data_IF_125678300539
#
_entry.id   IF_125678300539
#
_cell.length_a   1.000
_cell.length_b   1.000
_cell.length_c   1.000
_cell.angle_alpha   90.00
_cell.angle_beta   90.00
_cell.angle_gamma   90.00
#
_symmetry.space_group_name_H-M   'P 1'
#
loop_
_entity.id
_entity.type
_entity.pdbx_description
1 polymer ?
#
# COMPACT_ATOMS: atom_id res chain seq x y z
N UNK A 1 16.52 23.09 25.53
CA UNK A 1 16.87 23.61 23.73
C UNK A 1 15.53 23.18 23.12
N UNK A 2 14.64 21.87 23.12
CA UNK A 2 14.02 21.40 22.79
C UNK A 2 12.31 21.58 23.07
N UNK A 3 12.19 22.50 23.77
CA UNK A 3 11.29 23.13 24.29
C UNK A 3 10.73 24.03 23.50
N UNK A 4 11.56 25.30 22.87
CA UNK A 4 11.77 26.29 22.05
C UNK A 4 10.92 25.87 20.30
N UNK A 5 11.46 24.65 20.34
CA UNK A 5 11.41 24.16 18.65
C UNK A 5 9.65 23.77 18.69
N UNK A 6 8.87 22.96 19.70
CA UNK A 6 7.88 22.93 20.23
C UNK A 6 6.54 23.62 20.15
N UNK A 7 7.14 25.16 20.70
CA UNK A 7 6.34 25.92 20.83
C UNK A 7 6.52 27.09 19.70
N UNK A 8 7.12 27.09 18.93
CA UNK A 8 7.03 27.17 17.53
C UNK A 8 6.32 26.85 16.51
N UNK A 9 5.68 25.56 16.69
CA UNK A 9 5.26 24.88 15.91
C UNK A 9 3.17 25.06 15.89
N UNK A 10 2.68 25.54 16.79
CA UNK A 10 1.38 25.53 17.40
C UNK A 10 0.71 27.08 16.82
N UNK A 11 2.01 28.05 16.44
CA UNK A 11 1.53 28.89 16.50
C UNK A 11 1.65 30.33 15.13
N UNK A 12 1.18 29.44 13.34
CA UNK A 12 1.62 29.84 12.62
C UNK A 12 0.15 29.20 11.28
N UNK A 13 -0.64 29.98 11.71
CA UNK A 13 -1.80 29.58 10.65
C UNK A 13 -1.46 29.92 8.95
N UNK A 14 -0.34 29.03 8.48
CA UNK A 14 0.30 29.63 7.27
C UNK A 14 0.79 28.15 6.83
N UNK A 15 0.14 27.54 5.26
CA UNK A 15 0.96 26.40 4.65
C UNK A 15 2.05 26.62 4.78
N UNK A 16 2.65 25.78 5.89
CA UNK A 16 4.12 25.50 6.11
C UNK A 16 4.40 24.69 5.25
N UNK A 17 5.37 25.28 3.88
CA UNK A 17 5.53 24.38 3.03
C UNK A 17 7.63 24.54 3.76
N UNK A 18 7.73 23.12 3.75
CA UNK A 18 9.17 22.69 4.37
C UNK A 18 9.87 22.99 3.39
N UNK A 19 11.08 23.97 3.59
CA UNK A 19 12.27 23.83 2.64
C UNK A 19 12.82 22.28 2.41
N UNK A 20 13.26 21.77 1.65
CA UNK A 20 13.96 20.60 1.47
C UNK A 20 15.20 20.92 0.46
N UNK A 21 16.12 20.54 0.24
CA UNK A 21 17.56 20.75 -0.44
C UNK A 21 17.02 19.57 -1.51
N UNK A 22 18.00 19.93 -2.62
CA UNK A 22 17.73 19.48 -4.54
C UNK A 22 17.96 17.67 -3.73
N UNK A 23 19.08 17.53 -3.19
CA UNK A 23 19.15 16.08 -2.49
C UNK A 23 17.48 15.14 -2.35
N UNK A 24 17.04 16.07 -1.17
CA UNK A 24 15.51 15.59 -0.96
C UNK A 24 14.39 15.47 -1.46
N UNK A 25 14.33 16.82 -2.42
CA UNK A 25 13.18 16.54 -3.35
C UNK A 25 13.13 15.10 -4.02
N UNK A 26 14.69 14.99 -4.98
CA UNK A 26 15.02 14.12 -5.78
C UNK A 26 14.48 12.40 -5.12
N UNK A 27 14.92 12.23 -3.51
CA UNK A 27 14.65 11.67 -3.12
C UNK A 27 13.38 11.31 -3.03
N UNK A 28 12.26 12.11 -2.54
CA UNK A 28 10.78 12.21 -2.71
C UNK A 28 9.69 12.03 -3.85
N UNK A 29 10.54 12.49 -5.05
CA UNK A 29 10.36 12.26 -6.56
C UNK A 29 10.42 10.73 -6.77
N UNK A 30 11.57 10.00 -6.42
CA UNK A 30 11.49 8.67 -6.95
C UNK A 30 10.55 8.09 -5.72
N UNK A 31 10.53 8.33 -4.57
CA UNK A 31 9.28 7.44 -4.18
C UNK A 31 7.80 7.99 -4.79
N UNK A 32 7.33 9.11 -4.94
CA UNK A 32 6.43 9.66 -5.78
C UNK A 32 5.65 8.84 -6.70
N UNK A 33 7.13 8.42 -7.78
CA UNK A 33 7.15 7.33 -8.94
C UNK A 33 6.87 6.12 -8.42
N UNK A 34 7.60 5.21 -7.17
CA UNK A 34 7.56 4.01 -6.93
C UNK A 34 6.04 3.96 -6.57
N UNK A 35 5.41 5.02 -5.99
CA UNK A 35 4.11 4.59 -4.99
C UNK A 35 3.11 4.83 -6.31
N UNK A 36 3.22 5.40 -7.28
CA UNK A 36 2.41 5.65 -8.30
C UNK A 36 2.43 4.70 -9.28
N UNK A 37 3.56 4.06 -9.62
CA UNK A 37 3.68 2.67 -10.27
C UNK A 37 3.03 1.57 -9.29
N UNK A 38 2.95 1.69 -8.54
CA UNK A 38 1.76 0.62 -7.28
C UNK A 38 0.51 0.64 -7.75
N UNK A 39 0.22 2.04 -7.48
CA UNK A 39 -1.21 2.34 -7.73
C UNK A 39 -1.81 2.15 -9.20
N UNK A 40 -1.07 2.60 -9.59
CA UNK A 40 -1.62 2.14 -11.07
C UNK A 40 -1.68 0.89 -11.87
N UNK A 41 -0.89 0.19 -11.43
CA UNK A 41 -0.63 -1.32 -11.37
C UNK A 41 -2.00 -2.03 -10.85
N UNK A 42 -2.41 -1.49 -9.32
CA UNK A 42 -3.22 -2.23 -8.69
C UNK A 42 -4.44 -1.81 -9.01
N UNK A 43 -5.16 -0.43 -9.67
CA UNK A 43 -6.38 0.00 -10.19
C UNK A 43 -6.47 -0.93 -11.67
N UNK A 44 -5.44 -1.07 -12.79
CA UNK A 44 -6.02 -1.65 -13.72
C UNK A 44 -5.95 -3.66 -13.17
N UNK A 45 -5.21 -3.95 -12.20
CA UNK A 45 -5.46 -5.34 -11.79
C UNK A 45 -7.40 -5.47 -11.17
N UNK A 46 -7.51 -4.37 -10.43
CA UNK A 46 -8.79 -3.85 -9.52
C UNK A 46 -10.01 -4.32 -10.65
N UNK A 47 -9.77 -3.76 -11.65
CA UNK A 47 -10.66 -3.39 -12.75
C UNK A 47 -10.98 -4.64 -13.58
N UNK A 48 -10.07 -5.15 -13.39
CA UNK A 48 -10.45 -7.21 -14.29
C UNK A 48 -10.46 -7.94 -13.24
N UNK A 49 -9.88 -7.80 -11.91
CA UNK A 49 -10.12 -9.37 -11.24
C UNK A 49 -11.22 -9.04 -10.01
N UNK A 50 -11.74 -10.23 -9.31
CA UNK A 50 -12.39 -10.06 -8.11
C UNK A 50 -11.52 -9.25 -7.26
N UNK A 51 -12.64 -8.49 -6.19
CA UNK A 51 -12.22 -8.14 -4.86
C UNK A 51 -11.80 -8.97 -3.90
N UNK A 52 -12.31 -10.40 -3.74
CA UNK A 52 -11.82 -11.11 -3.43
C UNK A 52 -10.45 -12.03 -3.44
N UNK A 53 -9.82 -12.08 -4.87
CA UNK A 53 -8.60 -12.22 -5.53
C UNK A 53 -7.60 -11.26 -5.22
N UNK A 54 -8.09 -9.80 -5.26
CA UNK A 54 -7.10 -9.17 -5.43
C UNK A 54 -6.57 -8.54 -3.76
N UNK A 55 -7.40 -8.82 -2.94
CA UNK A 55 -7.62 -8.45 -1.30
C UNK A 55 -6.57 -9.43 -1.02
N UNK A 56 -6.71 -10.60 -0.83
CA UNK A 56 -5.60 -11.76 -0.27
C UNK A 56 -4.31 -11.60 -1.31
N UNK A 57 -3.89 -11.25 -2.25
CA UNK A 57 -2.89 -11.07 -2.68
C UNK A 57 -2.24 -9.76 -2.69
N UNK A 58 -2.89 -8.83 -2.22
CA UNK A 58 -2.59 -7.58 -1.55
C UNK A 58 -2.31 -7.81 0.24
N UNK A 59 -3.07 -8.12 0.36
CA UNK A 59 -2.20 -8.74 2.02
C UNK A 59 -1.29 -9.43 2.45
N UNK A 60 -0.34 -10.17 1.28
CA UNK A 60 0.43 -10.38 1.36
C UNK A 60 1.61 -9.63 1.75
N UNK A 61 1.53 -8.23 1.11
CA UNK A 61 2.36 -6.97 0.95
C UNK A 61 3.44 -7.16 2.26
N UNK A 62 3.22 -7.15 3.27
CA UNK A 62 4.00 -7.63 4.56
C UNK A 62 5.23 -8.73 4.71
N UNK A 63 4.84 -9.76 3.81
CA UNK A 63 6.06 -10.94 3.92
C UNK A 63 6.74 -10.37 2.64
N UNK A 64 6.51 -9.88 1.52
CA UNK A 64 7.61 -9.13 0.67
C UNK A 64 8.08 -8.10 1.47
N UNK A 65 7.71 -7.17 1.99
CA UNK A 65 8.53 -6.46 2.76
C UNK A 65 9.14 -7.26 3.51
N UNK A 66 9.29 -7.90 4.56
CA UNK A 66 10.00 -8.73 5.42
C UNK A 66 11.26 -9.11 4.60
N UNK A 67 10.75 -9.77 3.68
CA UNK A 67 11.92 -10.52 2.63
C UNK A 67 13.26 -9.70 1.99
N UNK A 68 12.53 -8.27 1.60
CA UNK A 68 12.90 -7.36 1.27
C UNK A 68 14.09 -6.80 2.00
N UNK A 69 13.34 -6.67 3.35
CA UNK A 69 14.35 -6.18 4.36
C UNK A 69 15.29 -7.50 4.73
N UNK A 70 14.86 -8.70 5.00
CA UNK A 70 16.25 -9.20 5.24
C UNK A 70 17.52 -9.52 4.02
N UNK A 71 16.97 -8.95 2.78
CA UNK A 71 17.98 -9.22 1.59
C UNK A 71 18.74 -7.87 1.90
N UNK A 72 18.35 -6.71 2.37
CA UNK A 72 18.46 -5.01 2.10
C UNK A 72 19.16 -4.91 3.09
N UNK A 73 18.62 -5.35 4.47
CA UNK A 73 19.05 -4.86 5.92
C UNK A 73 19.99 -5.78 6.62
N UNK A 74 19.70 -7.16 5.85
CA UNK A 74 20.88 -8.16 6.41
C UNK A 74 19.68 -8.70 7.84
N UNK A 75 18.48 -8.46 8.12
CA UNK A 75 17.66 -9.09 8.85
C UNK A 75 17.86 -10.39 9.41
N UNK A 76 18.36 -10.93 10.04
CA UNK A 76 17.60 -12.66 10.66
C UNK A 76 16.10 -13.28 10.74
N UNK A 77 15.39 -13.85 10.03
CA UNK A 77 14.42 -14.24 10.48
C UNK A 77 14.35 -15.26 11.49
N UNK A 78 13.08 -14.53 12.60
CA UNK A 78 12.94 -15.74 13.69
C UNK A 78 11.64 -16.81 13.11
N UNK A 79 11.80 -17.78 13.75
CA UNK A 79 10.96 -18.85 13.29
C UNK A 79 9.57 -18.52 13.44
N UNK A 80 8.99 -17.52 14.66
CA UNK A 80 7.99 -17.02 13.82
C UNK A 80 7.36 -16.21 12.57
N UNK A 81 8.49 -15.41 12.04
CA UNK A 81 8.33 -15.07 10.67
C UNK A 81 8.66 -16.33 9.87
N UNK A 82 9.25 -17.04 9.46
CA UNK A 82 9.11 -17.85 8.85
C UNK A 82 8.02 -18.95 8.92
N UNK A 83 7.26 -19.01 9.90
CA UNK A 83 5.94 -19.62 9.60
C UNK A 83 5.13 -18.78 9.32
N UNK A 84 4.91 -17.61 9.38
CA UNK A 84 4.32 -16.44 8.79
C UNK A 84 4.58 -16.76 7.20
N UNK A 85 5.53 -16.44 6.93
CA UNK A 85 5.59 -16.37 5.29
C UNK A 85 5.62 -18.30 4.60
N UNK A 86 5.74 -19.24 5.60
CA UNK A 86 5.10 -20.42 4.86
C UNK A 86 3.36 -20.14 4.88
N UNK A 87 2.92 -19.82 6.08
CA UNK A 87 1.24 -19.90 5.49
C UNK A 87 0.64 -18.66 4.63
N UNK A 88 1.78 -17.43 3.88
CA UNK A 88 1.45 -16.73 3.11
C UNK A 88 1.59 -17.62 1.83
N UNK A 89 2.61 -18.27 1.60
CA UNK A 89 2.59 -18.91 0.64
C UNK A 89 1.94 -19.99 0.09
N UNK A 90 1.16 -20.62 1.43
CA UNK A 90 0.31 -21.78 1.20
C UNK A 90 -0.92 -20.96 1.05
N UNK A 91 -1.60 -19.77 1.54
CA UNK A 91 -2.59 -19.21 1.23
C UNK A 91 -2.48 -18.70 -0.63
N UNK A 92 -0.92 -18.42 -1.08
CA UNK A 92 -1.23 -18.28 -2.18
C UNK A 92 -1.78 -19.60 -3.19
N UNK A 93 -1.19 -20.55 -2.96
CA UNK A 93 -1.64 -21.95 -3.84
C UNK A 93 -2.58 -22.00 -3.76
N UNK A 94 -3.76 -22.22 -2.61
CA UNK A 94 -4.72 -22.42 -2.35
C UNK A 94 -5.59 -21.50 -2.82
N UNK A 95 -5.09 -19.83 -3.17
CA UNK A 95 -5.93 -18.91 -3.92
C UNK A 95 -5.78 -19.04 -5.11
N UNK A 96 -4.43 -19.42 -5.70
CA UNK A 96 -4.64 -20.02 -7.09
C UNK A 96 -5.47 -20.91 -7.57
N UNK A 97 -5.53 -22.24 -6.42
CA UNK A 97 -6.15 -23.38 -6.87
C UNK A 97 -7.90 -23.17 -7.05
N UNK A 98 -8.12 -22.02 -6.35
CA UNK A 98 -9.68 -21.49 -5.90
C UNK A 98 -10.05 -20.35 -7.11
N UNK A 99 -9.21 -20.27 -7.78
CA UNK A 99 -8.95 -19.00 -9.21
C UNK A 99 -9.49 -19.87 -10.18
N UNK A 100 -8.97 -20.84 -10.63
CA UNK A 100 -8.78 -21.88 -11.22
C UNK A 100 -9.81 -22.02 -11.17
N UNK A 101 -11.16 -22.71 -10.44
CA UNK A 101 -12.37 -22.87 -10.42
C UNK A 101 -12.99 -21.91 -10.97
N UNK A 102 -12.66 -20.22 -10.69
CA UNK A 102 -13.69 -19.19 -11.70
C UNK A 102 -13.29 -18.75 -13.15
N UNK A 103 -12.10 -19.96 -13.58
CA UNK A 103 -11.67 -19.67 -15.08
C UNK A 103 -10.38 -18.62 -15.07
N UNK A 104 -9.72 -18.18 -13.68
CA UNK A 104 -9.01 -17.31 -13.54
C UNK A 104 -7.38 -18.31 -13.38
N UNK A 105 -6.76 -18.65 -14.54
CA UNK A 105 -5.26 -19.20 -14.56
C UNK A 105 -4.16 -18.24 -14.18
N UNK A 106 -4.01 -18.49 -13.10
CA UNK A 106 -2.95 -17.16 -12.22
C UNK A 106 -1.66 -17.17 -13.13
N UNK A 107 -1.00 -17.95 -14.02
CA UNK A 107 0.00 -18.26 -14.68
C UNK A 107 0.07 -17.02 -15.84
N UNK A 108 -1.03 -17.17 -16.42
CA UNK A 108 -1.02 -16.76 -17.56
C UNK A 108 -2.40 -15.53 -17.43
N UNK A 109 -2.26 -14.99 -16.53
CA UNK A 109 -3.88 -14.13 -16.85
C UNK A 109 -2.63 -12.26 -16.20
N UNK A 110 -2.27 -11.48 -17.37
CA UNK A 110 -1.77 -10.55 -17.02
C UNK A 110 -2.20 -9.65 -16.00
N UNK A 111 -3.44 -9.85 -15.61
CA UNK A 111 -3.61 -8.74 -14.57
C UNK A 111 -3.77 -9.18 -13.15
N UNK A 112 -2.75 -10.49 -12.84
CA UNK A 112 -2.37 -11.17 -11.66
C UNK A 112 -0.71 -10.40 -11.99
N UNK A 113 -0.26 -10.75 -12.96
CA UNK A 113 0.95 -9.85 -12.78
C UNK A 113 0.95 -8.48 -12.16
N UNK A 114 -0.25 -7.64 -12.86
CA UNK A 114 -0.33 -6.31 -12.48
C UNK A 114 -0.84 -5.93 -11.08
N UNK A 115 -1.20 -7.43 -10.04
CA UNK A 115 -1.57 -7.52 -9.11
C UNK A 115 0.18 -7.73 -8.37
N UNK A 116 0.64 -8.74 -8.82
CA UNK A 116 2.10 -9.07 -7.97
C UNK A 116 3.25 -7.58 -8.64
N UNK A 117 3.09 -7.16 -9.50
CA UNK A 117 3.94 -5.59 -9.79
C UNK A 117 3.46 -4.53 -8.72
N UNK A 118 1.72 -4.81 -8.34
CA UNK A 118 1.73 -3.61 -6.80
C UNK A 118 2.09 -3.87 -5.55
N UNK A 119 2.10 -5.07 -5.52
CA UNK A 119 2.81 -5.56 -4.56
C UNK A 119 4.28 -5.44 -4.33
N UNK A 120 5.19 -5.97 -5.48
CA UNK A 120 6.54 -5.66 -5.21
C UNK A 120 7.14 -3.99 -4.98
N UNK A 121 6.13 -3.40 -5.90
CA UNK A 121 6.47 -1.87 -6.28
C UNK A 121 5.83 -1.00 -5.31
N UNK A 122 5.05 -1.59 -4.15
CA UNK A 122 4.25 -1.40 -2.70
C UNK A 122 5.33 -1.71 -1.86
N UNK A 123 5.41 -2.72 -1.29
CA UNK A 123 6.92 -3.15 -0.54
C UNK A 123 8.44 -2.87 -0.80
N UNK A 124 8.55 -2.26 -2.13
CA UNK A 124 9.68 -1.34 -2.13
C UNK A 124 9.63 -0.59 -1.58
N UNK A 125 8.07 0.68 -1.74
CA UNK A 125 7.94 1.93 -1.14
C UNK A 125 7.57 2.05 0.31
N UNK A 126 7.70 0.53 0.63
CA UNK A 126 7.61 0.59 2.29
C UNK A 126 9.18 0.94 2.57
N UNK A 127 9.92 -0.01 2.22
CA UNK A 127 11.33 0.06 2.15
C UNK A 127 11.99 0.90 2.24
N UNK A 128 11.54 1.79 0.93
CA UNK A 128 12.01 3.08 0.71
C UNK A 128 12.00 4.24 2.02
N UNK A 129 10.44 4.10 2.41
CA UNK A 129 9.91 4.83 3.39
C UNK A 129 11.26 4.93 4.68
N UNK A 130 11.22 3.51 5.50
CA UNK A 130 12.25 3.22 6.29
C UNK A 130 13.09 4.29 6.55
N UNK A 131 13.95 3.91 4.93
CA UNK A 131 15.25 4.70 4.32
C UNK A 131 14.93 6.24 4.94
N UNK A 132 13.70 6.99 4.12
CA UNK A 132 13.16 8.22 4.43
C UNK A 132 13.27 8.75 5.65
N UNK A 133 12.39 8.19 6.31
CA UNK A 133 12.35 8.52 7.54
C UNK A 133 13.29 8.68 8.49
N UNK A 134 14.59 8.36 8.05
CA UNK A 134 15.59 7.86 9.39
C UNK A 134 17.05 9.55 8.41
N UNK A 135 16.49 9.81 7.74
CA UNK A 135 17.07 11.28 7.38
C UNK A 135 16.42 12.57 6.77
N UNK A 136 14.67 12.25 6.91
CA UNK A 136 14.20 13.76 6.87
C UNK A 136 13.06 13.57 7.90
N UNK A 137 12.79 14.64 7.69
CA UNK A 137 11.64 14.85 8.88
C UNK A 137 10.18 14.90 7.92
N UNK A 138 9.23 13.86 8.82
CA UNK A 138 7.99 13.53 8.64
C UNK A 138 7.19 14.16 7.75
N UNK A 139 6.84 15.42 7.94
CA UNK A 139 6.24 16.50 6.71
C UNK A 139 6.86 16.94 6.14
N UNK A 140 7.86 17.36 6.03
CA UNK A 140 8.70 17.08 4.63
C UNK A 140 8.58 16.44 3.54
N UNK A 141 8.71 14.99 4.24
CA UNK A 141 8.28 14.17 2.89
C UNK A 141 7.24 13.72 3.11
N UNK A 142 6.06 14.26 3.75
CA UNK A 142 4.53 14.39 3.29
C UNK A 142 3.58 15.30 2.33
N UNK A 143 4.57 16.24 2.48
CA UNK A 143 4.42 17.39 1.98
C UNK A 143 4.49 17.36 0.53
N UNK A 144 5.98 16.97 0.29
CA UNK A 144 6.24 17.08 -1.18
C UNK A 144 5.92 15.87 -1.38
N UNK A 145 5.96 14.69 -1.27
CA UNK A 145 5.30 13.88 -1.57
C UNK A 145 3.71 13.75 -2.21
N UNK A 146 3.09 14.58 -1.70
CA UNK A 146 1.58 14.97 -2.20
C UNK A 146 1.80 15.72 -3.59
N UNK A 147 2.59 16.88 -3.31
CA UNK A 147 2.84 17.31 -4.74
C UNK A 147 3.34 16.91 -5.83
N UNK A 148 4.43 16.05 -5.39
CA UNK A 148 4.60 15.29 -6.94
C UNK A 148 3.64 14.58 -6.90
N UNK A 149 3.17 13.83 -6.52
CA UNK A 149 2.04 13.15 -6.82
C UNK A 149 0.78 13.91 -7.32
N UNK A 150 0.42 15.00 -7.10
CA UNK A 150 -0.95 15.95 -7.75
C UNK A 150 -0.04 16.21 -9.10
N UNK A 151 1.40 16.65 -9.32
CA UNK A 151 2.04 17.02 -10.30
C UNK A 151 2.24 15.88 -11.60
N UNK A 152 2.78 14.52 -10.90
CA UNK A 152 2.78 13.32 -11.89
C UNK A 152 1.61 13.15 -12.59
N UNK A 153 0.55 13.15 -11.87
CA UNK A 153 -0.89 12.40 -11.84
C UNK A 153 -1.33 13.59 -12.97
N UNK A 154 -1.20 14.89 -12.90
CA UNK A 154 -1.22 15.94 -14.13
C UNK A 154 -1.03 15.63 -15.21
N UNK A 155 0.73 15.48 -14.95
CA UNK A 155 0.88 15.07 -16.20
C UNK A 155 0.74 13.48 -16.80
N UNK A 156 0.52 12.70 -16.63
CA UNK A 156 -0.59 11.37 -16.62
C UNK A 156 -2.33 11.88 -17.65
N UNK A 157 -2.61 12.51 -16.44
CA UNK A 157 -3.91 13.18 -16.94
C UNK A 157 -4.00 13.95 -18.45
N UNK A 158 -2.73 14.86 -18.50
CA UNK A 158 -3.44 15.62 -19.97
C UNK A 158 -2.12 15.21 -20.95
N UNK A 159 -1.48 14.07 -20.81
CA UNK A 159 -0.89 13.31 -21.93
C UNK A 159 -1.43 12.19 -22.68
N UNK A 160 -2.05 11.60 -21.58
CA UNK A 160 -2.66 10.12 -21.96
C UNK A 160 -4.37 9.96 -21.78
N UNK A 161 -4.74 10.96 -20.94
CA UNK A 161 -6.27 10.67 -20.98
C UNK A 161 -6.58 11.85 -21.84
N UNK A 162 -6.33 13.04 -21.50
CA UNK A 162 -6.88 13.70 -22.74
C UNK A 162 -7.16 13.71 -24.62
N UNK A 163 -5.96 13.09 -25.01
CA UNK A 163 -6.31 12.89 -26.25
C UNK A 163 -6.75 11.72 -26.39
N UNK A 164 -6.85 10.81 -25.60
CA UNK A 164 -7.82 9.91 -25.41
C UNK A 164 -9.15 9.81 -25.07
N UNK A 165 -9.74 10.80 -24.34
CA UNK A 165 -10.77 11.35 -23.64
C UNK A 165 -12.27 11.18 -24.38
N UNK A 166 -12.24 10.60 -26.01
CA UNK A 166 -13.24 10.17 -26.55
C UNK A 166 -13.71 9.10 -27.07
N UNK A 167 -12.51 7.74 -26.64
CA UNK A 167 -12.25 6.65 -26.71
C UNK A 167 -12.07 5.75 -25.13
N UNK A 168 -11.99 6.99 -23.68
CA UNK A 168 -11.92 6.31 -22.68
C UNK A 168 -13.31 6.71 -22.04
N UNK A 169 -13.56 6.11 -21.17
CA UNK A 169 -14.48 6.36 -19.83
C UNK A 169 -14.91 7.37 -19.85
N UNK A 170 -15.90 8.76 -20.07
CA UNK A 170 -15.93 9.72 -19.85
C UNK A 170 -16.13 10.25 -18.21
N UNK A 171 -15.62 11.57 -17.95
CA UNK A 171 -15.22 11.96 -16.00
C UNK A 171 -16.81 12.04 -16.38
N UNK A 172 -16.89 11.54 -15.10
CA UNK A 172 -18.51 11.88 -13.98
C UNK A 172 -17.78 12.15 -13.07
N UNK A 173 -18.31 13.26 -12.10
CA UNK A 173 -18.24 13.82 -11.59
C UNK A 173 -19.16 13.17 -10.08
N UNK A 174 -18.60 12.77 -9.27
CA UNK A 174 -19.24 11.81 -8.13
C UNK A 174 -18.55 12.73 -6.64
N UNK A 175 -19.46 12.87 -5.81
CA UNK A 175 -18.62 13.17 -4.23
C UNK A 175 -18.42 12.36 -3.65
N UNK A 176 -18.95 10.48 -4.20
CA UNK A 176 -17.67 9.90 -3.38
C UNK A 176 -16.20 10.14 -3.57
N UNK A 177 -15.73 11.08 -4.68
CA UNK A 177 -13.91 11.15 -4.83
C UNK A 177 -13.81 11.87 -4.02
N UNK A 178 -14.42 12.82 -3.28
CA UNK A 178 -13.76 14.27 -2.63
C UNK A 178 -13.99 12.84 -1.00
N UNK A 179 -14.86 12.15 -0.72
CA UNK A 179 -14.88 11.66 0.53
C UNK A 179 -13.35 10.76 0.60
N UNK A 180 -13.36 10.04 -0.76
CA UNK A 180 -12.20 9.47 -0.35
C UNK A 180 -10.90 9.48 -0.23
N UNK A 181 -10.76 11.23 -0.92
CA UNK A 181 -9.54 11.68 -1.10
C UNK A 181 -9.26 12.24 0.39
N UNK A 182 -10.35 12.69 0.76
CA UNK A 182 -10.09 13.14 2.46
C UNK A 182 -9.74 12.04 3.31
N UNK A 183 -10.67 10.84 3.26
CA UNK A 183 -10.36 9.79 4.53
C UNK A 183 -8.83 9.89 4.12
N UNK A 184 -8.35 9.25 2.84
CA UNK A 184 -7.20 8.53 2.41
C UNK A 184 -5.75 9.84 2.86
N UNK A 185 -6.02 11.28 2.85
CA UNK A 185 -4.91 12.15 3.72
C UNK A 185 -5.35 12.20 5.13
N UNK A 186 -6.15 12.04 5.44
CA UNK A 186 -6.26 11.42 7.10
C UNK A 186 -5.66 10.36 7.59
N UNK A 187 -5.99 8.92 6.85
CA UNK A 187 -5.34 7.88 7.01
C UNK A 187 -4.13 7.95 6.48
N UNK A 188 -3.54 8.55 5.92
CA UNK A 188 -1.87 8.60 5.59
C UNK A 188 -1.10 9.79 6.75
N UNK A 189 -1.90 10.21 6.90
CA UNK A 189 -1.68 11.49 8.35
C UNK A 189 -1.42 10.41 9.45
N UNK A 190 -2.87 9.88 10.51
CA UNK A 190 -2.75 9.02 11.20
C UNK A 190 -0.91 7.76 10.97
N UNK A 191 -1.13 7.84 10.09
CA UNK A 191 -0.04 6.49 9.55
C UNK A 191 0.75 6.86 10.24
N UNK A 192 1.37 7.48 9.68
CA UNK A 192 2.95 8.78 9.79
C UNK A 192 2.88 9.05 10.87
N UNK A 193 1.85 9.67 11.69
CA UNK A 193 1.89 9.66 13.10
C UNK A 193 2.25 8.60 14.00
N UNK A 194 1.63 7.89 13.56
CA UNK A 194 2.10 6.42 14.48
C UNK A 194 3.36 6.58 14.25
N UNK A 195 3.80 6.33 13.42
CA UNK A 195 5.31 6.28 13.08
C UNK A 195 6.34 7.08 13.26
N UNK A 196 5.71 8.00 14.31
CA UNK A 196 6.83 9.28 14.88
C UNK A 196 6.99 8.70 16.39
N UNK A 197 6.05 7.95 16.69
CA UNK A 197 6.71 7.09 17.93
C UNK A 197 7.94 6.32 18.05
N UNK A 198 8.30 6.47 19.07
CA UNK A 198 10.01 5.85 18.77
C UNK A 198 9.53 4.49 18.97
N UNK A 199 8.59 3.53 20.10
CA UNK A 199 8.35 2.53 20.76
C UNK A 199 7.64 1.66 19.19
N UNK A 200 6.91 2.40 18.56
CA UNK A 200 6.10 2.28 17.10
C UNK A 200 6.44 1.35 16.81
N UNK A 201 6.28 -0.10 16.89
CA UNK A 201 6.50 -0.89 15.72
C UNK A 201 6.03 -0.93 14.64
N UNK A 202 7.03 -0.59 13.33
CA UNK A 202 6.69 -0.35 11.91
C UNK A 202 5.56 -1.64 11.33
N UNK A 203 5.91 -2.81 12.10
CA UNK A 203 5.30 -4.21 11.59
C UNK A 203 4.23 -3.96 12.13
N UNK A 204 3.40 -3.14 13.08
CA UNK A 204 2.03 -3.29 13.80
C UNK A 204 1.01 -2.18 13.09
N UNK A 205 2.06 -1.13 12.84
CA UNK A 205 1.53 0.03 12.33
C UNK A 205 0.79 -0.61 10.73
N UNK A 206 2.08 -1.37 9.92
CA UNK A 206 1.34 -1.83 8.77
C UNK A 206 0.42 -3.11 8.80
N UNK A 207 0.45 -3.58 9.64
CA UNK A 207 -0.57 -4.63 9.89
C UNK A 207 -1.91 -4.31 10.29
N UNK A 208 -2.12 -3.03 10.89
CA UNK A 208 -3.44 -2.35 11.01
C UNK A 208 -4.02 -1.89 9.83
N UNK A 209 -3.00 -1.15 9.09
CA UNK A 209 -3.25 -1.03 7.71
C UNK A 209 -3.92 -2.11 6.84
N UNK A 210 -3.03 -3.06 6.86
CA UNK A 210 -3.24 -3.96 5.70
C UNK A 210 -4.55 -4.93 6.31
N UNK A 211 -4.97 -4.84 7.84
CA UNK A 211 -6.51 -5.60 7.92
C UNK A 211 -7.87 -4.61 6.91
N UNK A 212 -7.66 -3.30 6.49
CA UNK A 212 -8.57 -3.00 5.29
C UNK A 212 -8.60 -3.94 4.45
N UNK A 213 -8.48 -5.32 4.48
CA UNK A 213 -8.18 -6.56 3.10
C UNK A 213 -9.66 -7.09 3.73
N UNK A 214 -9.89 -7.62 5.27
CA UNK A 214 -11.41 -7.91 5.64
C UNK A 214 -12.21 -7.17 5.46
N UNK A 215 -12.19 -5.93 5.06
CA UNK A 215 -13.40 -5.05 4.68
C UNK A 215 -13.84 -4.72 2.87
N UNK A 216 -12.86 -5.03 2.37
CA UNK A 216 -12.53 -4.90 1.09
C UNK A 216 -13.25 -6.82 0.48
N UNK A 217 -12.75 -7.72 1.21
CA UNK A 217 -13.13 -8.73 1.08
C UNK A 217 -14.72 -9.10 1.63
N UNK A 218 -15.46 -8.25 2.53
CA UNK A 218 -16.90 -8.20 3.09
C UNK A 218 -17.50 -7.56 2.18
N UNK A 219 -16.95 -6.48 1.86
CA UNK A 219 -17.56 -5.53 0.95
C UNK A 219 -17.85 -6.59 -1.01
N UNK A 220 -16.51 -7.27 -1.05
CA UNK A 220 -16.93 -8.16 -2.08
C UNK A 220 -17.68 -8.91 -2.43
N UNK A 221 -17.93 -9.77 -1.26
CA UNK A 221 -18.75 -10.67 -1.14
C UNK A 221 -20.18 -10.20 -0.71
N UNK A 222 -20.49 -9.29 -0.18
CA UNK A 222 -22.23 -8.65 0.05
C UNK A 222 -22.38 -7.86 -0.98
N UNK A 223 -22.02 -6.85 -1.71
CA UNK A 223 -22.63 -6.07 -2.63
C UNK A 223 -21.74 -6.48 -3.95
N UNK A 224 -20.38 -7.35 -4.63
CA UNK A 224 -20.68 -7.73 -5.42
C UNK A 224 -20.97 -9.32 -6.13
N UNK A 225 -21.52 -9.93 -4.78
CA UNK A 225 -22.40 -11.28 -4.96
C UNK A 225 -20.80 -11.98 -5.77
N UNK A 226 -19.83 -12.02 -5.13
CA UNK A 226 -18.26 -12.82 -5.66
C UNK A 226 -19.08 -14.24 -5.25
N UNK A 227 -18.17 -15.09 -6.24
CA UNK A 227 -18.28 -16.86 -5.84
C UNK A 227 -17.55 -17.59 -5.10
N UNK A 228 -17.49 -18.64 -5.03
CA UNK A 228 -16.54 -19.67 -4.18
C UNK A 228 -16.38 -19.04 -2.68
N UNK A 229 -17.14 -18.39 -2.12
CA UNK A 229 -16.87 -17.13 -1.01
C UNK A 229 -16.11 -18.35 0.13
N UNK A 230 -16.33 -19.35 0.33
CA UNK A 230 -15.88 -19.82 1.65
C UNK A 230 -14.22 -20.44 1.42
N UNK A 231 -13.63 -20.74 -0.10
CA UNK A 231 -12.61 -21.20 -0.08
C UNK A 231 -11.89 -20.17 -0.13
N UNK A 232 -12.12 -18.41 -1.07
CA UNK A 232 -11.36 -17.09 -0.54
C UNK A 232 -11.47 -16.88 1.00
N UNK A 233 -11.95 -17.38 1.86
CA UNK A 233 -12.36 -16.87 3.34
C UNK A 233 -11.20 -18.00 3.89
N UNK A 234 -11.16 -18.94 3.45
CA UNK A 234 -10.36 -19.82 4.12
C UNK A 234 -8.44 -18.85 3.67
N UNK A 235 -8.29 -18.89 2.14
CA UNK A 235 -7.42 -17.92 2.24
C UNK A 235 -6.76 -16.86 2.71
N UNK A 236 -8.16 -16.06 2.81
CA UNK A 236 -7.82 -14.69 3.88
C UNK A 236 -7.33 -14.73 5.18
N UNK A 237 -8.24 -15.85 5.81
CA UNK A 237 -7.68 -16.12 6.99
C UNK A 237 -5.94 -16.82 7.12
N UNK A 238 -5.79 -17.22 6.44
CA UNK A 238 -4.46 -17.98 6.21
C UNK A 238 -3.52 -16.83 6.27
N UNK A 239 -3.73 -16.17 5.45
CA UNK A 239 -2.71 -14.57 5.46
C UNK A 239 -2.92 -14.10 6.34
N UNK A 240 -3.60 -13.57 6.80
CA UNK A 240 -4.00 -13.20 8.51
C UNK A 240 -3.27 -13.60 9.49
N UNK A 241 -3.60 -15.09 9.29
CA UNK A 241 -2.52 -16.20 10.53
C UNK A 241 -1.19 -16.17 10.08
N UNK A 242 -0.60 -15.71 8.80
CA UNK A 242 0.43 -15.31 8.55
C UNK A 242 1.11 -13.87 8.99
N UNK A 243 0.25 -13.16 8.90
CA UNK A 243 0.69 -11.64 9.49
C UNK A 243 0.50 -11.48 11.30
N UNK A 244 0.04 -12.24 11.79
CA UNK A 244 -0.13 -12.69 13.33
C UNK A 244 1.17 -12.87 13.68
N UNK A 245 1.81 -14.43 13.16
CA UNK A 245 3.10 -14.83 13.30
C UNK A 245 4.04 -13.79 12.79
N UNK A 246 4.01 -12.81 11.80
CA UNK A 246 5.07 -12.55 11.47
C UNK A 246 4.90 -11.06 12.91
N UNK A 247 4.11 -10.63 13.06
CA UNK A 247 3.88 -9.44 14.49
C UNK A 247 4.73 -10.88 15.80
N UNK A 248 4.36 -11.66 16.08
CA UNK A 248 4.73 -12.44 17.25
C UNK A 248 6.45 -12.37 16.85
N UNK A 249 7.03 -12.55 15.88
CA UNK A 249 8.27 -12.78 15.44
C UNK A 249 9.31 -11.13 15.40
N UNK A 250 8.48 -10.38 15.79
CA UNK A 250 9.07 -9.13 15.96
C UNK A 250 9.44 -8.61 17.51
N UNK A 251 8.77 -9.52 18.09
CA UNK A 251 8.54 -9.31 19.69
C UNK A 251 9.99 -9.58 19.72
#
# INVERSE_FOLDING_TARGET
STSRRQRQMCIRDRVYVPRASLEDHLKVLIKAVIVLSSWISGYFALKHLPLTITGPIKASQPVLTLLGAMLLFGERLNLFQWVGVVLSIASFYLLSSSGKKEGIHFAHNKWIFFTVLSILTGAMSGLYDKHLMRSMDVMTVQVWFNVYQCVIMSFILLFLWYPNRKKSTPFQWRWNIIFISVFLCVADWVYFYALTFPDSMISIVSMVRRSNVLVTFLAGAIFFHEKNLKNKAIDLFLVLLGMIFLYLGTK
#
